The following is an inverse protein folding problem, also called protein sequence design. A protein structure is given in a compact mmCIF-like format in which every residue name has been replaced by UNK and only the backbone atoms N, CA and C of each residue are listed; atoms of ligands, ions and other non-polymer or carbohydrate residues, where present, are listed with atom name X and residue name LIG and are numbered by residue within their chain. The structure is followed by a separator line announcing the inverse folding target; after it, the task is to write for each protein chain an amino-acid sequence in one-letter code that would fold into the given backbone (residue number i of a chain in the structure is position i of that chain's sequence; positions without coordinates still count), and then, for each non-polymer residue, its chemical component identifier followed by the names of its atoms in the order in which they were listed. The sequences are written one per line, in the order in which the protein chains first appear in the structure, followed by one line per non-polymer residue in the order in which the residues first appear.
data_IF_982528005946
#
_entry.id   IF_982528005946
#
_cell.length_a   1.000
_cell.length_b   1.000
_cell.length_c   1.000
_cell.angle_alpha   90.00
_cell.angle_beta   90.00
_cell.angle_gamma   90.00
#
_symmetry.space_group_name_H-M   'P 1'
#
loop_
_entity.id
_entity.type
_entity.pdbx_description
1 polymer ?
#
# COMPACT_ATOMS: atom_id res chain seq x y z
N UNK A 1 25.00 -65.40 -27.25
CA UNK A 1 25.20 -63.81 -27.65
C UNK A 1 26.00 -62.61 -26.42
N UNK A 2 26.05 -63.42 -25.48
CA UNK A 2 26.60 -62.40 -24.19
C UNK A 2 28.38 -61.99 -24.13
N UNK A 3 28.98 -62.94 -24.84
CA UNK A 3 30.45 -62.88 -25.18
C UNK A 3 30.78 -61.55 -25.47
N UNK A 4 29.76 -60.88 -26.49
CA UNK A 4 30.61 -59.76 -27.53
C UNK A 4 30.43 -58.04 -26.73
N UNK A 5 29.37 -58.22 -25.64
CA UNK A 5 29.16 -56.63 -25.17
C UNK A 5 29.57 -56.28 -23.69
N UNK A 6 30.69 -57.44 -23.34
CA UNK A 6 31.78 -57.18 -22.31
C UNK A 6 32.85 -56.27 -22.58
N UNK A 7 33.08 -56.06 -24.19
CA UNK A 7 34.53 -55.52 -24.57
C UNK A 7 34.42 -53.84 -24.83
N UNK A 8 33.51 -53.81 -25.23
CA UNK A 8 32.73 -52.68 -25.75
C UNK A 8 32.82 -51.80 -24.50
N UNK A 9 31.99 -52.47 -23.31
CA UNK A 9 32.36 -51.70 -22.16
C UNK A 9 33.41 -51.48 -21.05
N UNK A 10 34.75 -51.85 -21.32
CA UNK A 10 36.14 -51.74 -20.77
C UNK A 10 37.02 -50.19 -21.86
N UNK A 11 36.50 -50.68 -22.67
CA UNK A 11 36.79 -49.06 -23.17
C UNK A 11 36.96 -47.26 -23.01
N UNK A 12 35.39 -47.75 -22.65
CA UNK A 12 34.85 -46.35 -22.06
C UNK A 12 35.41 -46.19 -20.17
N UNK A 13 36.12 -46.75 -19.80
CA UNK A 13 36.68 -47.25 -18.42
C UNK A 13 38.04 -46.52 -18.60
N UNK A 14 38.43 -45.96 -19.10
CA UNK A 14 40.13 -45.48 -18.91
C UNK A 14 40.08 -44.11 -19.85
N UNK A 15 39.68 -42.87 -19.00
CA UNK A 15 40.59 -41.60 -19.19
C UNK A 15 39.73 -40.60 -18.10
N UNK A 16 38.69 -40.96 -17.63
CA UNK A 16 38.40 -39.85 -16.05
C UNK A 16 39.07 -40.42 -15.11
N UNK A 17 40.53 -40.52 -15.49
CA UNK A 17 41.33 -40.84 -14.09
C UNK A 17 41.83 -39.49 -13.49
N UNK A 18 41.02 -39.35 -11.91
CA UNK A 18 41.04 -37.94 -11.74
C UNK A 18 42.28 -37.21 -11.51
N UNK A 19 42.52 -36.36 -12.42
CA UNK A 19 43.17 -35.19 -11.96
C UNK A 19 42.44 -34.33 -11.12
N UNK A 20 43.27 -34.56 -9.94
CA UNK A 20 43.09 -33.50 -9.18
C UNK A 20 43.91 -32.48 -9.34
N UNK A 21 43.17 -31.23 -10.53
CA UNK A 21 43.53 -30.00 -10.23
C UNK A 21 43.44 -29.21 -9.71
N UNK A 22 44.28 -29.36 -8.54
CA UNK A 22 43.98 -28.12 -7.13
C UNK A 22 43.44 -26.26 -8.19
N UNK A 23 42.39 -25.81 -7.20
CA UNK A 23 41.55 -24.62 -8.06
C UNK A 23 43.15 -23.74 -7.90
N UNK A 24 43.33 -23.13 -9.23
CA UNK A 24 43.72 -22.01 -9.03
C UNK A 24 43.91 -21.08 -9.07
N UNK A 25 44.58 -20.28 -7.82
CA UNK A 25 43.95 -18.38 -7.44
C UNK A 25 43.60 -17.25 -8.50
N UNK A 26 44.26 -17.72 -9.55
CA UNK A 26 44.01 -16.89 -10.60
C UNK A 26 42.62 -17.41 -11.14
N UNK A 27 42.17 -18.89 -10.91
CA UNK A 27 40.08 -18.83 -11.59
C UNK A 27 39.55 -18.15 -10.72
N UNK A 28 40.10 -18.40 -9.38
CA UNK A 28 38.52 -18.02 -7.96
C UNK A 28 39.14 -16.41 -8.75
N UNK A 29 40.44 -15.51 -8.69
CA UNK A 29 40.32 -14.24 -8.85
C UNK A 29 39.30 -13.45 -9.91
N UNK A 30 39.78 -14.34 -11.16
CA UNK A 30 38.96 -13.63 -12.61
C UNK A 30 37.52 -14.37 -12.13
N UNK A 31 37.05 -15.57 -11.97
CA UNK A 31 35.56 -15.36 -11.20
C UNK A 31 34.80 -14.31 -10.58
N UNK A 32 35.73 -14.22 -9.39
CA UNK A 32 35.11 -12.92 -8.90
C UNK A 32 34.86 -11.32 -9.32
N UNK A 33 36.04 -11.19 -10.57
CA UNK A 33 36.19 -10.03 -10.95
C UNK A 33 34.73 -10.22 -11.82
N UNK A 34 34.40 -11.15 -12.62
CA UNK A 34 33.05 -11.50 -13.37
C UNK A 34 32.13 -11.11 -12.46
N UNK A 35 31.86 -12.20 -11.17
CA UNK A 35 30.68 -12.48 -10.73
C UNK A 35 30.41 -10.08 -10.27
N UNK A 36 31.74 -9.55 -9.88
CA UNK A 36 31.67 -8.27 -9.53
C UNK A 36 31.07 -7.51 -10.63
N UNK A 37 31.02 -7.71 -11.68
CA UNK A 37 30.96 -6.79 -12.66
C UNK A 37 29.33 -7.04 -13.02
N UNK A 38 28.88 -8.48 -13.16
CA UNK A 38 27.37 -8.79 -13.12
C UNK A 38 26.65 -8.07 -11.85
N UNK A 39 27.29 -8.01 -10.93
CA UNK A 39 26.81 -7.54 -9.11
C UNK A 39 26.82 -6.25 -9.52
N UNK A 40 26.99 -5.47 -10.35
CA UNK A 40 27.50 -4.02 -10.11
C UNK A 40 25.59 -3.58 -10.88
N UNK A 41 25.66 -4.10 -12.01
CA UNK A 41 24.64 -3.93 -12.76
C UNK A 41 23.19 -4.53 -12.41
N UNK A 42 23.21 -5.41 -11.67
CA UNK A 42 21.89 -6.48 -11.64
C UNK A 42 21.52 -6.04 -10.25
N UNK A 43 21.68 -5.64 -9.12
CA UNK A 43 21.78 -5.19 -7.57
C UNK A 43 21.09 -4.10 -7.32
N UNK A 44 21.22 -3.19 -8.05
CA UNK A 44 20.45 -1.89 -8.49
C UNK A 44 18.75 -1.99 -9.01
N UNK A 45 18.79 -3.36 -9.71
CA UNK A 45 17.42 -3.01 -10.16
C UNK A 45 16.61 -4.64 -9.41
N UNK A 46 17.59 -5.56 -9.06
CA UNK A 46 16.67 -6.18 -8.05
C UNK A 46 16.27 -5.62 -7.22
N UNK A 47 17.19 -4.60 -6.07
CA UNK A 47 16.62 -4.31 -4.91
C UNK A 47 15.38 -3.11 -5.58
N UNK A 48 14.94 -2.71 -6.63
CA UNK A 48 13.87 -1.67 -7.25
C UNK A 48 12.79 -2.83 -7.37
N UNK A 49 12.81 -4.41 -8.41
CA UNK A 49 12.03 -5.24 -8.54
C UNK A 49 11.31 -5.57 -7.01
N UNK A 50 12.07 -5.94 -5.80
CA UNK A 50 11.88 -6.88 -4.83
C UNK A 50 10.93 -5.37 -3.84
N UNK A 51 11.63 -4.25 -3.85
CA UNK A 51 10.50 -3.04 -3.33
C UNK A 51 9.37 -3.25 -4.12
N UNK A 52 8.93 -2.95 -5.15
CA UNK A 52 7.89 -3.23 -5.92
C UNK A 52 7.08 -4.15 -5.66
N UNK A 53 7.46 -5.58 -5.71
CA UNK A 53 6.83 -7.31 -5.28
C UNK A 53 6.21 -6.56 -3.46
N UNK A 54 7.22 -5.62 -2.43
CA UNK A 54 6.51 -5.17 -1.15
C UNK A 54 5.70 -4.57 -1.30
N UNK A 55 5.66 -3.61 -2.25
CA UNK A 55 4.34 -2.82 -2.31
C UNK A 55 3.49 -3.36 -3.19
N UNK A 56 3.44 -4.48 -3.69
CA UNK A 56 2.33 -4.89 -3.94
C UNK A 56 1.68 -5.82 -3.33
N UNK A 57 2.21 -6.62 -2.69
CA UNK A 57 1.47 -7.65 -1.23
C UNK A 57 0.98 -6.55 0.13
N UNK A 58 1.53 -5.19 0.01
CA UNK A 58 0.43 -4.13 1.08
C UNK A 58 -0.66 -3.60 -0.24
N UNK A 59 -0.10 -3.22 -1.04
CA UNK A 59 -1.83 -3.29 -2.54
C UNK A 59 -2.84 -4.13 -2.31
N UNK A 60 -2.31 -5.41 -1.96
CA UNK A 60 -3.34 -7.07 -2.17
C UNK A 60 -3.87 -7.15 -1.12
N UNK A 61 -3.24 -6.59 0.15
CA UNK A 61 -3.98 -6.73 1.48
C UNK A 61 -4.90 -5.64 1.48
N UNK A 62 -4.83 -4.20 1.08
CA UNK A 62 -5.30 -3.21 1.05
C UNK A 62 -6.62 -3.65 -0.07
N UNK A 63 -6.79 -4.09 -1.16
CA UNK A 63 -7.96 -4.83 -1.85
C UNK A 63 -8.56 -5.72 -1.39
N UNK A 64 -7.95 -6.44 -0.62
CA UNK A 64 -8.68 -7.86 -0.10
C UNK A 64 -9.58 -7.18 1.04
N UNK A 65 -9.07 -6.33 1.87
CA UNK A 65 -9.65 -5.38 2.69
C UNK A 65 -10.98 -4.63 2.55
N UNK A 66 -10.63 -3.98 1.19
CA UNK A 66 -11.58 -2.89 0.43
C UNK A 66 -12.68 -3.96 0.47
N UNK A 67 -12.41 -5.06 -0.31
CA UNK A 67 -13.72 -5.94 -0.81
C UNK A 67 -14.62 -6.73 0.84
N UNK A 68 -13.88 -6.93 1.54
CA UNK A 68 -14.74 -7.42 2.80
C UNK A 68 -15.55 -5.80 3.52
N UNK A 69 -14.85 -5.13 3.16
CA UNK A 69 -16.22 -4.26 3.59
C UNK A 69 -16.70 -3.17 2.38
N UNK A 70 -16.66 -3.76 1.61
CA UNK A 70 -18.41 -3.81 0.45
C UNK A 70 -19.07 -4.74 0.87
N UNK A 71 -18.43 -5.75 1.03
CA UNK A 71 -19.56 -6.80 2.05
C UNK A 71 -20.59 -6.49 2.75
N UNK A 72 -19.26 -5.86 3.85
CA UNK A 72 -20.10 -5.26 5.50
C UNK A 72 -21.43 -4.39 4.77
N UNK A 73 -20.31 -3.88 4.19
CA UNK A 73 -21.68 -2.47 3.58
C UNK A 73 -22.90 -3.21 2.75
N UNK A 74 -23.18 -4.06 1.76
CA UNK A 74 -23.49 -4.15 1.63
C UNK A 74 -24.87 -5.42 2.48
N UNK A 75 -24.49 -5.95 3.68
CA UNK A 75 -25.17 -6.72 4.70
C UNK A 75 -25.81 -5.73 5.27
N UNK A 76 -25.38 -4.14 5.89
CA UNK A 76 -25.45 -3.29 6.62
C UNK A 76 -25.87 -2.08 6.36
N UNK A 77 -25.82 -1.80 4.64
CA UNK A 77 -26.06 -0.59 4.26
C UNK A 77 -25.14 0.69 5.14
N UNK A 78 -24.41 0.37 5.60
CA UNK A 78 -22.76 1.30 5.80
C UNK A 78 -21.87 0.83 6.27
N UNK A 79 -20.69 1.08 6.71
CA UNK A 79 -19.09 0.97 7.09
C UNK A 79 -19.15 1.24 8.41
N UNK A 80 -20.36 0.85 9.71
CA UNK A 80 -20.15 1.34 11.05
C UNK A 80 -19.81 -0.45 11.24
N UNK A 81 -19.39 -0.68 12.82
CA UNK A 81 -19.24 -1.61 13.33
C UNK A 81 -20.69 -2.53 13.60
N UNK A 82 -20.77 -3.84 13.58
CA UNK A 82 -22.41 -4.02 13.25
C UNK A 82 -23.07 -4.34 14.82
N UNK A 83 -22.24 -3.99 16.00
CA UNK A 83 -22.60 -4.32 17.32
C UNK A 83 -23.21 -2.65 17.94
N UNK A 84 -22.78 -1.61 17.52
CA UNK A 84 -23.38 -0.27 18.39
C UNK A 84 -24.11 0.88 16.98
N UNK A 85 -23.26 0.53 15.58
CA UNK A 85 -23.26 1.02 14.76
C UNK A 85 -22.60 2.93 14.69
N UNK A 86 -21.80 2.24 15.71
CA UNK A 86 -20.82 3.50 15.43
C UNK A 86 -19.73 3.60 14.26
N UNK A 87 -19.20 4.79 14.05
CA UNK A 87 -17.70 5.13 13.49
C UNK A 87 -17.32 6.38 14.28
N UNK A 88 -15.98 6.84 13.75
CA UNK A 88 -14.93 7.75 13.71
C UNK A 88 -14.23 7.58 15.19
N UNK A 89 -14.36 6.62 16.40
CA UNK A 89 -14.26 6.64 17.41
C UNK A 89 -12.93 5.53 17.49
N UNK A 90 -12.22 5.14 18.31
CA UNK A 90 -10.93 4.12 19.10
C UNK A 90 -11.96 2.72 19.04
N UNK A 91 -12.91 2.92 19.36
CA UNK A 91 -13.64 1.37 20.14
C UNK A 91 -14.82 1.07 18.86
N UNK A 92 -15.55 2.17 17.69
CA UNK A 92 -15.97 1.48 16.56
C UNK A 92 -15.22 1.17 15.80
N UNK A 93 -13.56 1.93 15.98
CA UNK A 93 -12.43 1.07 14.90
C UNK A 93 -12.45 -0.20 15.07
N UNK A 94 -11.87 -0.21 16.22
CA UNK A 94 -11.44 -2.13 16.62
C UNK A 94 -12.85 -2.54 16.33
N UNK A 95 -14.14 -2.24 16.60
CA UNK A 95 -15.43 -3.35 16.64
C UNK A 95 -15.28 -3.52 14.87
N UNK A 96 -15.24 -2.89 14.31
CA UNK A 96 -14.76 -2.67 12.65
C UNK A 96 -14.12 -3.77 12.22
N UNK A 97 -12.56 -3.35 12.94
CA UNK A 97 -11.65 -4.18 12.01
C UNK A 97 -12.10 -5.96 12.66
N UNK A 98 -12.87 -6.12 14.01
CA UNK A 98 -12.89 -7.61 14.59
C UNK A 98 -13.88 -7.76 12.95
N UNK A 99 -14.92 -7.05 12.91
CA UNK A 99 -15.92 -7.44 11.84
C UNK A 99 -15.18 -8.14 10.19
N UNK A 100 -14.30 -7.17 9.90
CA UNK A 100 -13.61 -7.43 8.73
C UNK A 100 -12.92 -8.78 8.95
N UNK A 101 -12.19 -8.77 10.00
CA UNK A 101 -11.60 -9.74 10.43
C UNK A 101 -12.32 -11.39 10.01
N UNK A 102 -13.43 -11.10 10.53
CA UNK A 102 -14.50 -12.34 9.85
C UNK A 102 -14.82 -12.23 8.64
N UNK A 103 -14.43 -11.41 8.05
CA UNK A 103 -14.98 -11.69 6.38
C UNK A 103 -13.74 -12.15 5.71
N UNK A 104 -12.42 -11.22 6.23
CA UNK A 104 -11.27 -11.59 4.92
C UNK A 104 -9.74 -12.36 6.86
N UNK A 105 -10.37 -13.62 7.21
CA UNK A 105 -9.31 -14.07 7.99
C UNK A 105 -8.01 -14.31 7.39
N UNK A 106 -7.20 -14.05 6.32
CA UNK A 106 -5.74 -13.78 5.82
C UNK A 106 -5.45 -12.75 6.03
N UNK A 107 -5.98 -11.60 6.48
CA UNK A 107 -5.28 -10.47 7.24
C UNK A 107 -5.69 -10.27 8.44
N UNK A 108 -4.51 -9.72 9.42
CA UNK A 108 -5.12 -8.69 10.38
C UNK A 108 -5.25 -7.67 10.64
N UNK A 109 -6.76 -7.77 10.68
CA UNK A 109 -7.60 -6.01 10.24
C UNK A 109 -7.24 -5.54 11.88
N UNK A 110 -6.65 -3.97 12.40
CA UNK A 110 -6.79 -3.83 13.61
C UNK A 110 -7.47 -2.33 13.50
N UNK A 111 -8.11 -1.79 14.42
CA UNK A 111 -8.47 -0.63 14.71
C UNK A 111 -7.77 1.08 14.63
N UNK A 112 -8.54 1.97 13.69
CA UNK A 112 -7.75 2.98 13.18
C UNK A 112 -6.55 3.44 13.74
N UNK A 113 -6.70 3.91 15.03
CA UNK A 113 -5.16 4.53 15.91
C UNK A 113 -4.29 3.34 15.84
N UNK A 114 -4.65 2.06 15.72
CA UNK A 114 -3.36 1.31 15.75
C UNK A 114 -2.64 1.31 14.44
N UNK A 115 -1.35 1.53 14.61
CA UNK A 115 -0.24 1.08 13.16
C UNK A 115 -0.16 -0.02 12.52
N UNK A 116 -0.71 0.30 11.15
CA UNK A 116 -0.56 -1.13 10.11
C UNK A 116 1.27 -1.25 10.36
N UNK A 117 1.48 -2.46 10.71
CA UNK A 117 3.09 -2.70 10.90
C UNK A 117 3.71 -3.35 10.37
N UNK A 118 3.28 -4.34 9.05
CA UNK A 118 3.55 -5.27 7.57
C UNK A 118 2.38 -5.32 6.89
N UNK A 119 2.89 -5.65 5.39
CA UNK A 119 1.96 -5.61 4.85
C UNK A 119 0.35 -6.25 5.01
N UNK A 120 0.50 -7.36 6.00
CA UNK A 120 -0.60 -8.23 6.41
C UNK A 120 -1.58 -7.65 7.58
N UNK A 121 -0.76 -6.67 8.16
CA UNK A 121 -1.55 -5.58 9.45
C UNK A 121 -2.36 -4.80 8.80
N UNK A 122 -3.52 -4.86 8.78
CA UNK A 122 -4.15 -3.55 8.07
C UNK A 122 -5.27 -2.59 9.33
N UNK A 123 -4.31 -1.04 9.05
CA UNK A 123 -5.59 -0.60 9.77
C UNK A 123 -6.42 0.34 9.38
N UNK A 124 -7.73 0.15 9.74
CA UNK A 124 -9.10 0.33 9.09
C UNK A 124 -10.01 1.34 10.17
N UNK A 125 -10.44 2.50 9.84
CA UNK A 125 -11.28 3.01 9.86
C UNK A 125 -12.86 3.83 9.52
N UNK A 126 -13.73 3.69 9.96
CA UNK A 126 -15.02 4.40 9.34
C UNK A 126 -15.28 5.70 9.53
N UNK A 127 -15.89 6.45 8.56
CA UNK A 127 -16.29 7.97 9.41
C UNK A 127 -17.40 8.67 9.32
N UNK A 128 -17.83 9.41 9.63
CA UNK A 128 -19.30 9.56 9.58
C UNK A 128 -19.33 10.39 8.13
N UNK A 129 -20.18 10.87 7.32
CA UNK A 129 -20.56 11.61 6.04
C UNK A 129 -21.75 12.41 6.22
N UNK A 130 -21.80 13.20 5.55
CA UNK A 130 -23.25 14.32 5.61
C UNK A 130 -23.81 14.61 4.04
N UNK A 131 -24.54 15.27 4.03
CA UNK A 131 -25.99 15.19 2.59
C UNK A 131 -25.08 17.21 2.40
N UNK A 132 -25.63 17.24 1.26
CA UNK A 132 -24.99 18.75 0.88
C UNK A 132 -25.58 19.52 1.93
N UNK A 133 -26.62 19.27 2.34
CA UNK A 133 -27.48 20.63 3.49
C UNK A 133 -26.48 19.94 4.81
N UNK A 134 -25.96 19.25 4.88
CA UNK A 134 -24.96 19.28 5.72
C UNK A 134 -26.00 18.07 7.38
N UNK A 135 -26.55 17.57 6.84
CA UNK A 135 -27.44 15.96 7.51
C UNK A 135 -26.54 15.34 7.78
N UNK A 136 -26.63 14.59 8.82
CA UNK A 136 -25.63 13.42 9.47
C UNK A 136 -26.15 11.84 7.98
N UNK A 137 -25.57 11.27 7.69
CA UNK A 137 -25.71 10.13 7.00
C UNK A 137 -25.26 8.98 7.41
N UNK A 138 -24.80 9.00 8.47
CA UNK A 138 -24.13 7.77 8.82
C UNK A 138 -22.50 7.50 8.29
N UNK A 139 -22.14 6.34 8.95
CA UNK A 139 -20.84 6.18 8.56
C UNK A 139 -20.62 5.53 6.91
N UNK A 140 -20.64 6.18 5.67
CA UNK A 140 -20.73 6.02 4.49
C UNK A 140 -19.21 5.79 3.96
N UNK A 141 -18.09 7.20 4.51
CA UNK A 141 -16.68 6.68 4.27
C UNK A 141 -15.75 5.25 5.09
N UNK A 142 -15.42 4.74 4.38
CA UNK A 142 -13.95 4.04 4.68
C UNK A 142 -12.97 4.03 4.17
N UNK A 143 -11.51 3.82 5.08
CA UNK A 143 -10.33 3.96 4.92
C UNK A 143 -9.65 2.77 5.67
N UNK A 144 -8.44 2.40 4.61
CA UNK A 144 -7.61 1.43 5.35
C UNK A 144 -6.12 1.72 4.63
N UNK A 145 -5.30 1.58 5.86
CA UNK A 145 -3.89 1.81 5.35
C UNK A 145 -3.07 0.41 5.78
N UNK A 146 -1.80 -0.14 5.08
CA UNK A 146 -1.05 -1.15 5.56
C UNK A 146 0.53 -0.34 5.19
N UNK A 147 1.37 -1.02 5.84
CA UNK A 147 2.65 -0.71 5.69
C UNK A 147 3.74 -1.91 4.75
N UNK A 148 4.46 -1.59 3.85
CA UNK A 148 4.96 -2.12 2.84
C UNK A 148 6.03 -2.82 3.70
N UNK A 149 6.73 -3.56 3.15
CA UNK A 149 7.78 -3.67 3.47
C UNK A 149 9.11 -3.09 2.79
N UNK A 150 8.81 -2.36 1.69
CA UNK A 150 9.36 -1.16 1.71
C UNK A 150 9.79 -0.07 1.94
N UNK A 151 8.91 0.06 3.56
CA UNK A 151 9.21 1.43 4.26
C UNK A 151 7.83 2.23 3.90
N UNK A 152 7.21 2.27 1.91
CA UNK A 152 5.68 2.83 2.09
C UNK A 152 4.45 2.58 3.04
N UNK A 153 4.03 3.66 3.21
CA UNK A 153 2.60 3.72 3.70
C UNK A 153 1.53 3.68 2.11
N UNK A 154 0.51 2.41 2.44
CA UNK A 154 0.15 2.49 1.18
C UNK A 154 -1.45 3.03 1.91
N UNK A 155 -2.59 3.76 1.54
CA UNK A 155 -3.75 4.06 1.80
C UNK A 155 -4.69 3.81 0.83
N UNK A 156 -6.20 3.37 1.18
CA UNK A 156 -6.95 3.12 0.52
C UNK A 156 -8.35 4.13 1.33
N UNK A 157 -9.21 4.28 0.48
CA UNK A 157 -10.14 5.56 0.85
C UNK A 157 -11.49 4.69 -0.05
N UNK A 158 -12.92 4.17 0.51
CA UNK A 158 -13.68 4.45 -0.37
C UNK A 158 -15.17 5.52 0.03
N UNK A 159 -15.76 5.88 -0.29
CA UNK A 159 -16.73 6.78 0.44
C UNK A 159 -17.96 6.63 -1.06
N UNK A 160 -19.33 6.56 -0.23
CA UNK A 160 -20.42 6.50 -0.60
C UNK A 160 -20.95 7.37 -1.64
N UNK A 161 -21.11 7.64 -3.03
CA UNK A 161 -22.15 8.57 -4.18
C UNK A 161 -22.95 9.14 -3.36
N UNK A 162 -22.50 10.85 -3.38
CA UNK A 162 -23.30 12.04 -3.18
C UNK A 162 -23.14 11.86 -1.51
N UNK A 163 -22.14 10.96 -1.04
CA UNK A 163 -21.94 11.59 0.67
C UNK A 163 -20.31 12.01 0.49
N UNK A 164 -20.75 13.12 1.52
CA UNK A 164 -19.42 14.27 2.00
C UNK A 164 -19.08 14.18 3.20
N UNK A 165 -17.79 14.07 3.54
CA UNK A 165 -16.97 14.45 4.97
C UNK A 165 -17.65 15.88 5.29
N UNK A 166 -17.55 15.64 6.65
CA UNK A 166 -17.75 17.07 7.39
C UNK A 166 -16.40 18.15 6.86
N UNK A 167 -17.26 19.73 7.25
CA UNK A 167 -16.40 20.50 7.10
C UNK A 167 -15.42 20.96 8.02
N UNK A 168 -15.46 20.19 9.30
CA UNK A 168 -14.36 20.16 10.50
C UNK A 168 -13.80 19.20 10.75
N UNK A 169 -13.91 18.23 10.08
CA UNK A 169 -12.78 16.86 9.32
C UNK A 169 -11.94 17.57 8.72
N UNK A 170 -11.11 18.12 9.56
CA UNK A 170 -9.44 17.74 9.71
C UNK A 170 -8.87 17.57 8.27
N UNK A 171 -8.95 18.44 7.10
CA UNK A 171 -7.80 18.95 6.07
C UNK A 171 -8.73 17.45 4.86
N UNK A 172 -9.07 18.05 3.77
CA UNK A 172 -9.96 18.40 3.29
C UNK A 172 -11.55 17.80 1.80
N UNK A 173 -12.49 18.06 2.85
CA UNK A 173 -13.60 17.42 1.88
C UNK A 173 -14.25 18.89 1.53
N UNK A 174 -13.92 20.08 1.02
CA UNK A 174 -15.10 21.38 1.14
C UNK A 174 -16.37 20.44 0.67
N UNK A 175 -16.91 20.63 1.62
CA UNK A 175 -18.70 20.94 1.00
C UNK A 175 -18.69 21.91 0.53
N UNK A 176 -19.23 21.61 -1.02
CA UNK A 176 -19.82 22.65 -1.56
C UNK A 176 -20.86 23.02 -1.09
N UNK A 177 -20.91 24.25 -0.80
CA UNK A 177 -21.92 24.95 -0.70
C UNK A 177 -22.61 25.02 -1.96
N UNK A 178 -23.67 24.11 -2.29
CA UNK A 178 -24.97 24.41 -3.39
C UNK A 178 -24.60 25.54 -4.10
N UNK A 179 -24.25 25.45 -5.20
CA UNK A 179 -24.96 27.07 -6.04
C UNK A 179 -26.34 27.18 -5.92
N UNK A 180 -26.56 27.79 -5.24
CA UNK A 180 -27.95 28.71 -5.50
C UNK A 180 -27.39 28.98 -7.21
N UNK A 181 -28.42 29.25 -7.93
CA UNK A 181 -28.90 28.94 -9.81
C UNK A 181 -28.53 30.39 -10.12
N UNK A 182 -27.71 31.62 -9.60
CA UNK A 182 -27.76 32.91 -9.48
C UNK A 182 -26.63 33.72 -9.79
N UNK A 183 -25.15 32.76 -9.68
CA UNK A 183 -23.95 33.87 -9.60
C UNK A 183 -23.01 32.83 -10.29
N UNK A 184 -22.16 33.55 -11.60
CA UNK A 184 -20.94 33.05 -12.07
C UNK A 184 -19.80 32.84 -11.51
N UNK A 185 -18.94 32.15 -10.58
CA UNK A 185 -17.87 32.10 -10.73
C UNK A 185 -17.37 30.34 -10.04
N UNK A 186 -17.14 29.78 -10.76
CA UNK A 186 -17.30 28.42 -10.51
C UNK A 186 -15.87 27.78 -10.34
N UNK A 187 -15.60 27.27 -9.44
CA UNK A 187 -14.18 26.41 -9.37
C UNK A 187 -14.51 24.81 -9.24
N UNK A 188 -14.33 24.56 -10.17
CA UNK A 188 -15.15 23.31 -10.78
C UNK A 188 -13.71 22.41 -10.09
N UNK A 189 -13.84 21.70 -9.32
CA UNK A 189 -13.12 20.48 -8.41
C UNK A 189 -14.16 19.65 -8.87
N UNK A 190 -13.23 18.35 -9.83
CA UNK A 190 -14.08 17.45 -10.34
C UNK A 190 -14.63 15.74 -9.29
N UNK A 191 -15.95 15.84 -9.23
CA UNK A 191 -16.64 15.08 -8.40
C UNK A 191 -15.86 13.38 -7.99
N UNK A 192 -15.01 13.04 -8.78
CA UNK A 192 -14.11 12.00 -8.97
C UNK A 192 -13.01 12.17 -7.42
N UNK A 193 -13.15 12.95 -7.07
CA UNK A 193 -12.08 13.10 -5.49
C UNK A 193 -12.68 12.80 -4.30
N UNK A 194 -14.17 12.56 -3.88
CA UNK A 194 -14.81 12.38 -3.56
C UNK A 194 -15.63 10.92 -3.21
N UNK A 195 -16.20 10.12 -4.16
CA UNK A 195 -16.72 9.58 -4.34
C UNK A 195 -15.89 8.28 -4.65
N UNK A 196 -16.22 6.73 -4.85
CA UNK A 196 -15.53 5.69 -4.94
C UNK A 196 -14.29 4.98 -4.24
N UNK A 197 -14.28 4.40 -4.64
CA UNK A 197 -12.79 4.19 -3.80
C UNK A 197 -11.67 4.91 -5.03
N UNK A 198 -10.58 5.47 -3.77
CA UNK A 198 -9.36 6.01 -4.12
C UNK A 198 -8.42 5.77 -3.86
N UNK A 199 -6.58 5.96 -3.89
CA UNK A 199 -5.69 5.16 -3.48
C UNK A 199 -4.34 6.72 -3.21
N UNK A 200 -3.84 6.13 -2.27
CA UNK A 200 -2.59 7.25 -2.08
C UNK A 200 -1.23 6.26 -1.63
N UNK A 201 -0.36 6.80 -1.90
CA UNK A 201 0.82 5.85 -0.79
C UNK A 201 1.80 7.21 -0.02
N UNK A 202 2.37 7.06 1.10
CA UNK A 202 3.68 8.00 2.12
C UNK A 202 4.61 7.01 2.20
N UNK A 203 5.76 7.74 0.99
CA UNK A 203 7.25 7.05 0.79
C UNK A 203 8.20 7.03 2.23
N UNK A 204 8.49 6.09 2.76
CA UNK A 204 9.67 6.70 3.79
C UNK A 204 11.27 6.73 3.08
N UNK A 205 11.98 7.86 2.97
CA UNK A 205 13.28 7.35 2.72
C UNK A 205 14.18 7.61 3.88
N UNK A 206 15.03 6.54 4.22
CA UNK A 206 16.00 6.98 4.68
C UNK A 206 16.94 8.21 4.26
N UNK A 207 17.74 8.65 5.23
CA UNK A 207 18.51 10.08 5.07
C UNK A 207 19.95 9.90 4.25
N UNK A 208 19.62 9.31 2.60
CA UNK A 208 21.13 8.61 2.30
C UNK A 208 20.92 9.65 0.92
N UNK A 209 20.27 10.06 0.08
CA UNK A 209 20.04 10.57 -1.02
C UNK A 209 19.21 12.00 -1.20
N UNK A 210 17.96 12.53 -0.77
CA UNK A 210 17.39 13.70 -0.97
C UNK A 210 17.52 14.65 -0.18
N UNK A 211 17.93 14.74 1.22
CA UNK A 211 17.72 15.77 2.31
C UNK A 211 16.74 16.41 2.46
N UNK A 212 15.47 15.67 1.95
CA UNK A 212 14.08 16.04 2.57
C UNK A 212 13.57 15.17 3.68
N UNK A 213 13.88 15.65 5.61
CA UNK A 213 13.71 15.12 6.57
C UNK A 213 12.60 14.84 7.34
N UNK A 214 11.58 15.31 6.29
CA UNK A 214 10.02 15.34 7.07
C UNK A 214 9.33 14.35 7.13
N UNK A 215 10.05 13.22 6.11
CA UNK A 215 9.12 12.01 6.27
C UNK A 215 9.67 10.56 6.35
N UNK A 216 10.91 10.54 7.57
CA UNK A 216 11.25 9.78 7.91
C UNK A 216 10.76 8.11 8.13
N UNK A 217 11.26 7.18 8.04
CA UNK A 217 10.76 5.65 7.80
C UNK A 217 10.33 5.55 9.16
N UNK A 218 10.19 6.05 10.45
CA UNK A 218 9.85 5.98 11.38
C UNK A 218 8.32 6.55 11.74
N UNK A 219 8.16 7.60 11.19
CA UNK A 219 7.44 8.67 11.14
C UNK A 219 6.53 7.96 10.63
N UNK A 220 6.65 7.30 9.50
CA UNK A 220 5.85 6.91 8.21
C UNK A 220 4.98 5.55 9.15
N UNK A 221 6.22 4.86 9.33
CA UNK A 221 5.33 3.60 10.32
C UNK A 221 4.41 3.99 11.42
N UNK A 222 4.53 4.88 12.16
CA UNK A 222 3.87 5.55 13.15
C UNK A 222 2.50 6.58 12.47
N UNK A 223 2.95 6.90 11.16
CA UNK A 223 1.16 8.03 10.83
C UNK A 223 0.74 6.62 9.79
N UNK A 224 1.04 5.25 9.66
CA UNK A 224 0.45 4.40 8.89
C UNK A 224 -0.73 3.39 9.93
N UNK A 225 -1.92 4.35 9.95
CA UNK A 225 -2.95 4.18 10.58
C UNK A 225 -4.22 4.81 10.29
N UNK A 226 -5.66 4.15 10.24
CA UNK A 226 -6.90 4.87 9.11
C UNK A 226 -7.51 6.23 9.88
N UNK A 227 -6.91 6.03 11.14
CA UNK A 227 -7.58 7.21 11.57
C UNK A 227 -6.90 8.65 11.79
N UNK A 228 -5.56 8.62 11.08
CA UNK A 228 -4.54 10.17 10.46
C UNK A 228 -4.83 10.60 9.51
N UNK A 229 -5.44 9.21 8.13
CA UNK A 229 -6.03 9.05 7.17
C UNK A 229 -6.90 10.04 6.66
N UNK A 230 -7.95 10.31 7.60
CA UNK A 230 -9.51 10.71 7.32
C UNK A 230 -9.88 11.89 8.11
N UNK A 231 -8.89 11.97 8.98
CA UNK A 231 -9.30 12.96 10.44
C UNK A 231 -8.35 14.16 10.61
N UNK A 232 -7.09 14.59 10.40
CA UNK A 232 -6.39 14.89 10.86
C UNK A 232 -6.18 16.61 9.79
N UNK A 233 -5.69 18.01 10.78
CA UNK A 233 -5.75 19.42 10.36
C UNK A 233 -3.75 19.86 10.07
N UNK A 234 -4.11 20.13 9.05
CA UNK A 234 -2.82 20.86 9.17
C UNK A 234 -1.91 20.89 10.01
N UNK A 235 -1.98 21.16 11.03
CA UNK A 235 -1.16 21.83 12.38
C UNK A 235 -0.60 20.78 13.16
N UNK A 236 -0.82 19.18 12.97
CA UNK A 236 -0.52 18.41 14.00
C UNK A 236 0.32 16.86 13.38
N UNK A 237 0.24 16.70 12.17
CA UNK A 237 1.57 15.51 12.01
C UNK A 237 1.33 15.94 10.29
N UNK A 238 3.34 15.69 10.38
CA UNK A 238 4.03 15.26 8.99
C UNK A 238 3.36 13.48 8.90
N UNK A 239 3.32 13.43 7.78
CA UNK A 239 2.77 12.20 7.25
C UNK A 239 1.80 11.52 6.87
N UNK A 240 0.94 13.27 6.52
CA UNK A 240 -0.44 12.58 6.05
C UNK A 240 -1.03 13.23 4.56
N UNK A 241 -1.89 11.89 3.91
CA UNK A 241 -2.04 12.56 2.63
C UNK A 241 -3.32 13.48 2.45
N UNK A 242 -3.30 14.62 1.60
CA UNK A 242 -4.05 15.42 1.14
C UNK A 242 -4.74 15.30 0.31
N UNK A 243 -6.16 14.78 0.09
CA UNK A 243 -7.44 14.64 -0.69
C UNK A 243 -7.10 14.52 -1.74
N UNK A 244 -6.15 16.03 -2.57
CA UNK A 244 -6.02 16.30 -3.52
C UNK A 244 -4.40 15.17 -4.16
N UNK A 245 -3.61 14.40 -3.54
CA UNK A 245 -2.91 13.26 -3.87
C UNK A 245 -3.58 12.26 -3.98
N UNK A 246 -5.18 11.96 -3.62
CA UNK A 246 -5.64 10.54 -3.79
C UNK A 246 -6.08 10.31 -5.92
N UNK A 247 -5.73 9.24 -6.05
CA UNK A 247 -5.53 8.31 -7.52
C UNK A 247 -6.77 7.66 -7.39
N UNK A 248 -7.29 7.66 -8.86
CA UNK A 248 -8.40 6.26 -9.05
C UNK A 248 -8.05 5.13 -9.22
N UNK A 249 -6.38 4.99 -9.43
CA UNK A 249 -5.65 3.80 -9.27
C UNK A 249 -4.85 3.40 -8.63
N UNK A 250 -4.17 2.64 -8.02
CA UNK A 250 -2.60 2.28 -7.83
C UNK A 250 -1.84 2.98 -8.85
N UNK A 251 -1.39 4.28 -8.36
CA UNK A 251 0.14 4.70 -8.90
C UNK A 251 1.43 3.49 -8.54
N UNK A 252 1.74 3.44 -10.11
CA UNK A 252 3.35 2.23 -9.95
C UNK A 252 4.20 3.16 -9.48
N UNK A 253 5.10 2.84 -8.17
CA UNK A 253 6.09 3.55 -8.12
C UNK A 253 7.19 3.65 -9.49
N UNK A 254 7.41 4.46 -9.65
CA UNK A 254 8.02 4.49 -11.23
C UNK A 254 9.62 4.49 -10.37
N UNK A 255 10.28 4.00 -10.39
CA UNK A 255 11.69 4.26 -10.25
C UNK A 255 12.19 5.13 -10.98
N UNK A 256 13.25 6.04 -10.43
CA UNK A 256 13.12 7.16 -11.46
C UNK A 256 14.49 7.30 -12.53
N UNK A 257 13.81 6.16 -13.43
CA UNK A 257 14.54 6.38 -14.67
C UNK A 257 14.09 8.22 -15.49
N UNK A 258 15.11 9.08 -15.13
CA UNK A 258 14.89 9.75 -16.01
C UNK A 258 14.36 9.69 -17.65
N UNK A 259 12.78 9.81 -18.21
CA UNK A 259 12.01 9.43 -18.72
C UNK A 259 10.97 10.91 -19.24
N UNK A 260 11.61 12.15 -19.19
CA UNK A 260 10.70 13.04 -19.81
C UNK A 260 9.69 12.37 -20.84
N UNK A 261 8.33 12.17 -20.97
CA UNK A 261 7.56 12.44 -22.52
C UNK A 261 6.10 12.58 -21.82
N UNK A 262 6.19 14.22 -22.37
CA UNK A 262 4.55 14.68 -23.02
C UNK A 262 3.83 13.94 -22.53
#
# INVERSE_FOLDING_TARGET
MISTYRRILSEFKLRFSRRESGFTLTELAIGMLVVGILASVAVPSFLGARNNAYDKEAQASLIAVLNAADIHYANQGDYSDASSAGCGSDASATALAADIQKLEPGIDAVGGTSASTSPLVVSVDAKNTYSSNAELLGCQAFYATALSRSGSCWIVRKTVEGKFLGASSTLPIQMATQLNTQNSAVATWTLLQVNGAAFAYIRGRSTGADADNTNGLSAIATACKAATQGTGSVSSTANVIKSTEFYTSWKDVQAGANGSNS
#
